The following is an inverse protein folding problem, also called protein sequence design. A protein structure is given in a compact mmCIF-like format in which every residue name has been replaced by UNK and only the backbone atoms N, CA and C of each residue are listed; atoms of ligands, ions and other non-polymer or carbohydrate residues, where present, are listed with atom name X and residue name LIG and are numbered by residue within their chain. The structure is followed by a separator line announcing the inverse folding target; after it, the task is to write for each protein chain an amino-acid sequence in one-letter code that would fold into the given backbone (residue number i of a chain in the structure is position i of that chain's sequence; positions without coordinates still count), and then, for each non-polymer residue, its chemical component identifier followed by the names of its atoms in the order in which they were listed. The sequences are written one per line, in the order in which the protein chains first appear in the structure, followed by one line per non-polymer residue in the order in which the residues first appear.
data_IF_355857653341
#
_entry.id   IF_355857653341
#
_cell.length_a   1.000
_cell.length_b   1.000
_cell.length_c   1.000
_cell.angle_alpha   90.00
_cell.angle_beta   90.00
_cell.angle_gamma   90.00
#
_symmetry.space_group_name_H-M   'P 1'
#
loop_
_entity.id
_entity.type
_entity.pdbx_description
1 polymer ?
#
# COMPACT_ATOMS: atom_id res chain seq x y z
N UNK A 1 -16.37 13.20 -2.73
CA UNK A 1 -16.51 11.76 -1.50
C UNK A 1 -17.38 12.28 -0.64
N UNK A 2 -18.12 11.32 0.45
CA UNK A 2 -18.88 11.23 1.52
C UNK A 2 -17.71 11.95 2.03
N UNK A 3 -18.16 12.75 3.33
CA UNK A 3 -17.19 13.00 4.72
C UNK A 3 -16.65 11.95 4.86
N UNK A 4 -15.33 11.91 5.20
CA UNK A 4 -14.15 11.24 6.00
C UNK A 4 -13.59 10.13 5.08
N UNK A 5 -14.19 9.83 3.96
CA UNK A 5 -13.29 9.08 3.21
C UNK A 5 -12.24 9.13 2.46
N UNK A 6 -10.74 8.93 2.50
CA UNK A 6 -9.70 9.34 2.27
C UNK A 6 -9.76 8.55 0.79
N UNK A 7 -8.55 9.66 -0.41
CA UNK A 7 -8.06 8.86 -1.54
C UNK A 7 -6.63 8.44 -1.47
N UNK A 8 -6.44 7.05 -1.62
CA UNK A 8 -4.63 7.05 -2.05
C UNK A 8 -4.64 7.00 -3.60
N UNK A 9 -4.44 7.73 -4.05
CA UNK A 9 -4.13 8.09 -5.80
C UNK A 9 -2.50 7.21 -6.01
N UNK A 10 -2.53 6.59 -7.04
CA UNK A 10 -1.34 5.68 -7.55
C UNK A 10 -1.27 6.02 -9.39
N UNK A 11 -1.55 6.76 -9.83
CA UNK A 11 -0.99 7.45 -11.32
C UNK A 11 0.20 7.71 -11.68
N UNK A 12 1.17 7.20 -11.20
CA UNK A 12 2.53 7.32 -11.74
C UNK A 12 3.06 8.91 -11.73
N UNK A 13 4.45 8.89 -12.19
CA UNK A 13 4.88 10.30 -12.09
C UNK A 13 4.09 11.44 -13.10
N UNK A 14 3.81 12.27 -12.63
CA UNK A 14 3.06 13.69 -13.14
C UNK A 14 3.45 14.98 -12.72
N UNK A 15 3.54 16.02 -13.16
CA UNK A 15 3.80 17.30 -13.00
C UNK A 15 2.96 17.91 -11.69
N UNK A 16 3.83 19.08 -11.50
CA UNK A 16 3.81 19.91 -9.78
C UNK A 16 2.14 20.03 -10.22
N UNK A 17 1.37 20.77 -11.23
CA UNK A 17 0.67 21.30 -11.54
C UNK A 17 -0.52 20.56 -11.69
N UNK A 18 -0.41 19.14 -12.22
CA UNK A 18 -1.24 18.27 -12.04
C UNK A 18 -1.44 17.55 -10.70
N UNK A 19 -0.83 17.34 -9.55
CA UNK A 19 -0.50 17.67 -8.42
C UNK A 19 -1.13 18.58 -7.46
N UNK A 20 -1.06 19.46 -7.76
CA UNK A 20 -1.52 20.97 -7.23
C UNK A 20 -3.32 20.80 -7.61
N UNK A 21 -3.44 20.64 -8.93
CA UNK A 21 -5.20 20.31 -9.38
C UNK A 21 -6.02 19.50 -8.86
N UNK A 22 -5.56 17.93 -8.84
CA UNK A 22 -5.75 17.05 -7.82
C UNK A 22 -6.09 17.30 -6.39
N UNK A 23 -5.24 18.08 -6.10
CA UNK A 23 -5.13 18.48 -4.61
C UNK A 23 -6.40 20.02 -4.11
N UNK A 24 -6.51 20.35 -5.40
CA UNK A 24 -7.29 21.38 -4.89
C UNK A 24 -8.84 20.89 -5.09
N UNK A 25 -9.03 19.81 -6.30
CA UNK A 25 -10.46 19.06 -6.54
C UNK A 25 -10.76 18.44 -5.45
N UNK A 26 -9.77 17.59 -4.53
CA UNK A 26 -10.20 16.64 -3.23
C UNK A 26 -10.80 17.78 -2.30
N UNK A 27 -10.88 18.86 -2.17
CA UNK A 27 -12.09 20.39 -1.13
C UNK A 27 -11.01 20.01 0.37
N UNK A 28 -10.74 18.48 0.53
CA UNK A 28 -9.93 18.44 1.78
C UNK A 28 -8.52 16.85 1.65
N UNK A 29 -7.37 18.18 1.95
CA UNK A 29 -6.07 17.91 1.64
C UNK A 29 -5.48 17.30 2.87
N UNK A 30 -6.59 16.80 3.69
CA UNK A 30 -6.21 16.00 4.83
C UNK A 30 -6.08 14.48 4.59
N UNK A 31 -7.08 14.07 3.73
CA UNK A 31 -7.37 12.95 2.97
C UNK A 31 -6.80 12.81 1.53
N UNK A 32 -6.38 13.02 1.32
CA UNK A 32 -5.13 13.08 0.48
C UNK A 32 -4.15 11.93 0.43
N UNK A 33 -3.97 11.22 -0.40
CA UNK A 33 -2.86 11.01 -0.19
C UNK A 33 -1.88 9.89 -1.98
N UNK A 34 -0.91 10.02 -2.04
CA UNK A 34 -0.23 9.33 -3.30
C UNK A 34 0.78 8.70 -3.00
N UNK A 35 0.72 7.29 -3.67
CA UNK A 35 1.63 6.27 -3.63
C UNK A 35 1.89 5.66 -4.86
N UNK A 36 3.71 6.41 -4.70
CA UNK A 36 4.48 6.04 -6.15
C UNK A 36 5.58 5.54 -5.88
N UNK A 37 5.98 4.10 -6.00
CA UNK A 37 6.66 3.31 -5.46
C UNK A 37 7.85 3.68 -6.30
N UNK A 38 9.33 3.56 -6.17
CA UNK A 38 10.52 3.66 -6.79
C UNK A 38 11.02 2.59 -6.91
N UNK A 39 10.93 1.50 -5.94
CA UNK A 39 11.11 -0.31 -6.59
C UNK A 39 12.38 -0.54 -5.89
N UNK A 40 13.57 0.48 -5.91
CA UNK A 40 14.28 0.27 -5.95
C UNK A 40 15.62 1.35 -5.97
N UNK A 41 16.55 1.67 -4.80
CA UNK A 41 17.26 3.21 -4.90
C UNK A 41 18.54 2.56 -5.54
N UNK A 42 18.94 1.43 -5.95
CA UNK A 42 19.65 1.37 -6.88
C UNK A 42 19.28 1.59 -8.58
N UNK A 43 20.10 2.69 -9.03
CA UNK A 43 19.70 2.92 -10.05
C UNK A 43 19.44 1.98 -11.50
N UNK A 44 20.20 0.96 -11.57
CA UNK A 44 20.24 -0.10 -12.27
C UNK A 44 19.11 -1.11 -12.17
N UNK A 45 18.95 -1.32 -11.22
CA UNK A 45 17.35 -2.29 -10.65
C UNK A 45 16.47 -1.32 -11.06
N UNK A 46 16.72 -0.05 -11.09
CA UNK A 46 15.76 1.09 -11.21
C UNK A 46 15.47 0.98 -12.92
N UNK A 47 15.98 0.99 -13.21
CA UNK A 47 16.59 0.93 -15.12
C UNK A 47 15.72 -0.17 -15.46
N UNK A 48 16.15 -1.41 -15.20
CA UNK A 48 16.14 -2.73 -15.25
C UNK A 48 14.15 -3.18 -15.39
N UNK A 49 13.74 -2.66 -13.99
CA UNK A 49 12.20 -2.54 -13.47
C UNK A 49 11.43 -1.67 -14.49
N UNK A 50 11.88 -0.20 -15.07
CA UNK A 50 11.36 0.30 -15.13
C UNK A 50 11.60 0.51 -16.89
N UNK A 51 12.16 -0.28 -17.55
CA UNK A 51 12.52 0.68 -18.80
C UNK A 51 11.86 -1.11 -19.54
N UNK A 52 10.55 -0.44 -19.97
CA UNK A 52 9.94 -0.79 -21.44
C UNK A 52 9.70 -0.72 -22.73
N UNK A 53 10.31 -1.31 -23.85
CA UNK A 53 10.34 -1.01 -25.07
C UNK A 53 10.09 0.21 -25.67
N UNK A 54 10.12 1.48 -26.09
CA UNK A 54 8.91 2.34 -26.74
C UNK A 54 8.02 2.86 -25.59
N UNK A 55 8.64 3.02 -24.33
CA UNK A 55 8.21 3.94 -23.49
C UNK A 55 9.10 4.94 -22.94
N UNK A 56 8.46 5.94 -22.42
CA UNK A 56 9.77 6.98 -21.93
C UNK A 56 10.21 6.26 -20.72
N UNK A 57 11.34 6.88 -20.77
CA UNK A 57 12.76 5.70 -19.70
C UNK A 57 11.82 7.06 -18.49
N UNK A 58 11.41 6.14 -17.04
CA UNK A 58 11.39 7.02 -15.52
C UNK A 58 12.39 7.26 -15.02
N UNK A 59 12.37 8.32 -14.67
CA UNK A 59 13.74 9.11 -14.01
C UNK A 59 13.89 8.86 -12.71
N UNK A 60 14.89 8.26 -11.99
CA UNK A 60 14.79 7.94 -10.47
C UNK A 60 14.72 9.95 -9.66
N UNK A 61 15.14 10.07 -10.77
CA UNK A 61 15.62 11.22 -10.09
C UNK A 61 14.18 12.36 -10.13
N UNK A 62 13.52 12.18 -11.38
CA UNK A 62 12.27 12.54 -11.09
C UNK A 62 11.10 12.48 -10.13
N UNK A 63 11.69 11.06 -10.05
CA UNK A 63 10.26 10.22 -8.90
C UNK A 63 10.90 10.92 -7.73
N UNK A 64 11.78 10.89 -7.56
CA UNK A 64 12.59 12.03 -5.77
C UNK A 64 12.08 13.47 -6.17
N UNK A 65 11.78 14.08 -7.29
CA UNK A 65 10.99 14.94 -7.30
C UNK A 65 9.63 15.47 -7.14
N UNK A 66 8.91 14.80 -7.84
CA UNK A 66 7.63 14.42 -7.57
C UNK A 66 7.11 13.98 -5.92
N UNK A 67 7.82 13.47 -5.13
CA UNK A 67 7.69 13.66 -3.88
C UNK A 67 7.87 14.62 -3.41
N UNK A 68 8.80 15.43 -3.61
CA UNK A 68 9.06 16.40 -2.87
C UNK A 68 7.14 17.38 -3.19
N UNK A 69 7.22 17.65 -4.24
CA UNK A 69 6.15 18.26 -5.00
C UNK A 69 4.70 17.56 -4.43
N UNK A 70 4.54 16.46 -4.47
CA UNK A 70 3.48 15.90 -3.35
C UNK A 70 3.06 16.46 -1.95
N UNK A 71 4.65 16.28 -1.45
CA UNK A 71 4.65 16.55 0.22
C UNK A 71 4.43 18.32 -0.21
N UNK A 72 4.95 18.91 -1.08
CA UNK A 72 4.46 20.78 -0.89
C UNK A 72 2.94 20.65 -1.36
N UNK A 73 2.22 20.18 -2.19
CA UNK A 73 1.05 20.23 -2.26
C UNK A 73 -0.08 19.53 -0.93
N UNK A 74 0.54 18.49 0.15
CA UNK A 74 -0.11 18.68 1.22
C UNK A 74 -0.38 16.80 1.58
N UNK A 75 -0.19 16.01 0.24
CA UNK A 75 -0.44 14.81 0.29
C UNK A 75 0.60 13.70 1.57
N UNK A 76 -0.58 12.89 2.10
CA UNK A 76 0.47 11.49 2.48
C UNK A 76 1.21 11.30 1.17
N UNK A 77 2.60 11.30 1.72
CA UNK A 77 3.42 10.31 0.89
C UNK A 77 3.38 9.06 1.22
N UNK A 78 2.92 8.32 0.09
CA UNK A 78 3.50 6.94 0.00
C UNK A 78 4.35 6.53 -0.82
N UNK A 79 5.52 5.43 -0.07
CA UNK A 79 6.26 4.92 -1.44
C UNK A 79 6.52 3.89 -1.30
N UNK A 80 7.46 2.93 -1.78
CA UNK A 80 8.10 1.25 -1.22
C UNK A 80 9.06 0.87 -2.37
N UNK A 81 9.39 -0.03 -2.15
CA UNK A 81 10.21 -1.23 -2.97
C UNK A 81 9.75 -2.60 -3.13
N UNK A 82 10.33 -3.00 -4.44
CA UNK A 82 10.38 -4.77 -4.13
C UNK A 82 11.86 -5.08 -3.59
N UNK A 83 11.46 -6.56 -3.17
CA UNK A 83 12.67 -7.14 -2.14
C UNK A 83 12.64 -8.57 -3.07
N UNK A 84 14.01 -8.81 -2.81
CA UNK A 84 14.75 -9.81 -3.41
C UNK A 84 14.48 -10.00 -5.33
N UNK A 85 14.85 -8.67 -5.62
CA UNK A 85 14.77 -8.70 -7.30
C UNK A 85 16.23 -9.16 -7.45
N UNK A 86 16.44 -10.06 -8.33
CA UNK A 86 17.51 -10.35 -9.00
C UNK A 86 18.99 -9.58 -9.26
N UNK A 87 20.24 -9.53 -8.67
CA UNK A 87 20.65 -8.50 -8.31
C UNK A 87 20.82 -7.54 -7.39
N UNK A 88 19.87 -7.88 -6.42
CA UNK A 88 19.55 -6.68 -4.99
C UNK A 88 20.60 -7.17 -4.55
N UNK A 89 20.88 -6.48 -3.70
CA UNK A 89 21.73 -6.49 -2.39
C UNK A 89 21.30 -6.06 -1.28
N UNK A 90 21.65 -6.53 0.05
CA UNK A 90 21.53 -6.04 1.33
C UNK A 90 21.68 -4.54 1.45
N UNK A 91 22.92 -4.06 1.28
CA UNK A 91 22.99 -2.97 1.03
C UNK A 91 22.41 -1.90 0.00
N UNK A 92 21.99 -2.68 -1.08
CA UNK A 92 20.71 -1.71 -1.39
C UNK A 92 19.13 -1.81 -0.85
N UNK A 93 19.26 -2.60 0.03
CA UNK A 93 18.16 -2.67 1.14
C UNK A 93 18.28 -1.97 2.39
N UNK A 94 19.30 -1.89 2.79
CA UNK A 94 19.69 -0.52 3.22
C UNK A 94 19.75 0.65 3.07
N UNK A 95 20.16 1.12 1.99
CA UNK A 95 19.72 2.19 1.42
C UNK A 95 18.11 2.68 1.21
N UNK A 96 17.66 1.57 0.56
CA UNK A 96 16.16 1.95 0.81
C UNK A 96 15.57 2.78 2.05
N UNK A 97 16.09 1.60 3.13
CA UNK A 97 15.44 2.18 4.27
C UNK A 97 15.97 3.72 4.64
N UNK A 98 17.68 3.74 4.55
CA UNK A 98 17.58 5.58 4.70
C UNK A 98 17.22 6.16 3.70
N UNK A 99 16.63 6.23 2.52
CA UNK A 99 15.91 6.93 1.84
C UNK A 99 14.35 7.20 2.12
N UNK A 100 13.91 6.03 2.77
CA UNK A 100 12.83 6.15 3.16
C UNK A 100 12.65 7.45 4.81
N UNK A 101 13.65 6.95 5.88
CA UNK A 101 14.04 8.38 6.47
C UNK A 101 14.19 9.55 5.71
N UNK A 102 15.02 9.73 4.71
CA UNK A 102 15.37 11.51 3.90
C UNK A 102 13.89 11.55 3.77
N UNK A 103 13.27 10.81 2.65
CA UNK A 103 11.52 10.98 1.99
C UNK A 103 10.84 11.73 3.42
N UNK A 104 11.27 11.63 4.39
CA UNK A 104 10.04 11.42 5.41
C UNK A 104 8.65 11.24 5.01
N UNK A 105 8.34 9.87 4.95
CA UNK A 105 7.33 9.09 4.13
C UNK A 105 6.49 8.62 5.02
N UNK A 106 5.05 9.02 4.79
CA UNK A 106 4.02 8.32 5.64
C UNK A 106 3.36 7.24 5.47
N UNK A 107 3.60 6.50 4.48
CA UNK A 107 3.18 5.03 4.03
C UNK A 107 4.56 4.40 3.17
N UNK A 108 4.41 3.43 3.59
CA UNK A 108 5.36 2.21 2.58
C UNK A 108 4.82 0.94 2.44
N UNK A 109 4.45 0.69 0.89
CA UNK A 109 4.07 -0.03 0.40
C UNK A 109 5.11 -1.60 -0.23
N UNK A 110 5.73 -2.06 0.70
CA UNK A 110 7.05 -3.25 0.05
C UNK A 110 6.54 -4.58 -0.05
N UNK A 111 6.90 -5.24 -0.81
CA UNK A 111 6.69 -7.04 -1.05
C UNK A 111 7.66 -7.52 -1.93
N UNK A 112 7.62 -8.80 -1.54
CA UNK A 112 8.97 -9.74 -2.30
C UNK A 112 8.35 -9.45 -4.11
N UNK A 113 9.54 -9.48 -4.42
CA UNK A 113 9.78 -9.77 -6.62
C UNK A 113 9.09 -11.28 -6.50
N UNK A 114 7.90 -11.15 -7.50
CA UNK A 114 7.53 -12.12 -7.95
C UNK A 114 7.56 -12.44 -9.09
N UNK A 115 7.79 -13.30 -9.51
CA UNK A 115 8.49 -13.42 -11.45
C UNK A 115 6.80 -13.56 -11.90
N UNK A 116 6.39 -12.76 -13.22
CA UNK A 116 5.94 -13.35 -14.00
C UNK A 116 5.45 -13.81 -15.39
N UNK A 117 4.97 -15.03 -16.34
CA UNK A 117 5.77 -15.95 -17.38
C UNK A 117 4.90 -14.92 -18.09
N UNK A 118 4.23 -14.31 -18.29
CA UNK A 118 3.75 -13.14 -19.03
C UNK A 118 4.59 -12.03 -18.80
N UNK A 119 5.38 -11.47 -17.98
CA UNK A 119 6.15 -10.42 -18.21
C UNK A 119 7.27 -10.49 -18.82
N UNK A 120 7.31 -8.80 -18.91
CA UNK A 120 9.12 -8.62 -19.70
C UNK A 120 10.26 -8.66 -18.79
N UNK A 121 10.14 -9.05 -18.28
CA UNK A 121 11.09 -9.96 -16.81
C UNK A 121 10.80 -11.31 -16.94
N UNK A 122 10.38 -12.03 -17.50
CA UNK A 122 10.81 -13.69 -17.38
C UNK A 122 11.41 -14.23 -17.38
N UNK A 123 12.59 -13.59 -18.04
CA UNK A 123 14.20 -14.30 -18.06
C UNK A 123 14.54 -14.10 -16.68
N UNK A 124 14.47 -13.11 -15.51
CA UNK A 124 15.14 -12.70 -14.52
C UNK A 124 14.60 -13.91 -13.70
N UNK A 125 15.84 -15.03 -13.06
CA UNK A 125 15.64 -15.46 -12.19
C UNK A 125 14.44 -14.96 -10.85
N UNK A 126 14.48 -15.87 -9.98
CA UNK A 126 13.63 -15.19 -8.57
C UNK A 126 14.41 -16.24 -7.16
N UNK A 127 14.20 -15.86 -6.13
CA UNK A 127 14.81 -16.01 -4.88
C UNK A 127 13.65 -17.18 -4.36
N UNK A 128 14.82 -18.23 -3.87
CA UNK A 128 14.11 -19.64 -3.05
C UNK A 128 12.45 -18.70 -2.19
N UNK A 129 11.56 -19.28 -2.71
CA UNK A 129 10.07 -18.63 -1.84
C UNK A 129 10.36 -18.53 0.04
N UNK A 130 10.97 -19.52 0.57
CA UNK A 130 11.51 -19.81 1.85
C UNK A 130 12.43 -18.28 2.46
N UNK A 131 13.10 -18.08 1.55
CA UNK A 131 14.53 -16.87 1.94
C UNK A 131 13.69 -15.88 1.51
N UNK A 132 12.99 -15.62 0.19
CA UNK A 132 12.48 -14.52 -0.25
C UNK A 132 11.21 -14.09 1.25
N UNK A 133 10.52 -14.76 1.44
CA UNK A 133 9.53 -14.76 2.38
C UNK A 133 10.27 -13.93 3.97
N UNK A 134 11.23 -14.51 4.20
CA UNK A 134 11.81 -14.45 5.46
C UNK A 134 12.95 -12.80 4.78
N UNK A 135 13.05 -12.85 3.75
CA UNK A 135 13.59 -11.35 3.69
C UNK A 135 12.96 -10.24 3.56
N UNK A 136 11.53 -10.51 2.66
CA UNK A 136 10.03 -9.45 3.29
C UNK A 136 9.59 -8.91 4.93
N UNK A 137 9.65 -10.59 5.37
CA UNK A 137 9.37 -10.06 7.14
C UNK A 137 10.43 -8.90 7.64
N UNK A 138 11.72 -9.46 7.56
CA UNK A 138 12.82 -9.14 7.88
C UNK A 138 12.79 -7.55 7.63
N UNK A 139 12.52 -7.13 6.10
CA UNK A 139 12.35 -5.42 5.32
C UNK A 139 11.31 -4.76 6.37
N UNK A 140 10.27 -5.76 6.68
CA UNK A 140 9.26 -4.88 7.44
C UNK A 140 9.08 -4.51 8.93
N UNK A 141 9.94 -5.82 9.51
CA UNK A 141 10.59 -5.68 10.67
C UNK A 141 11.79 -4.48 11.34
N UNK A 142 12.65 -4.59 10.16
CA UNK A 142 13.29 -3.50 10.39
C UNK A 142 12.88 -1.85 9.92
N UNK A 143 12.15 -1.84 9.02
CA UNK A 143 11.23 -0.76 8.62
C UNK A 143 10.42 0.04 9.87
N UNK A 144 9.94 -0.90 10.30
CA UNK A 144 9.08 -0.64 11.56
C UNK A 144 10.04 -0.11 12.74
N UNK A 145 10.99 -0.96 13.23
CA UNK A 145 11.66 -0.44 14.25
C UNK A 145 12.26 0.93 13.73
N UNK A 146 13.16 1.09 12.51
CA UNK A 146 13.42 2.16 12.16
C UNK A 146 12.62 3.28 12.08
N UNK A 147 11.48 3.52 11.25
CA UNK A 147 10.75 4.66 11.43
C UNK A 147 8.84 4.72 12.10
N UNK A 148 8.69 3.94 13.00
CA UNK A 148 8.14 3.38 14.27
C UNK A 148 6.34 3.61 13.88
N UNK A 149 6.30 4.94 13.56
CA UNK A 149 4.91 5.40 13.60
C UNK A 149 4.89 5.42 11.98
N UNK A 150 5.06 4.79 10.58
CA UNK A 150 4.67 5.33 9.31
C UNK A 150 3.22 3.91 9.68
N UNK A 151 2.49 4.12 8.35
CA UNK A 151 1.71 3.24 7.84
C UNK A 151 2.54 2.00 6.64
N UNK A 152 2.85 0.99 7.27
CA UNK A 152 3.41 -0.38 6.52
C UNK A 152 2.59 -1.03 6.31
N UNK A 153 2.68 -0.91 4.73
CA UNK A 153 1.28 -2.41 3.96
C UNK A 153 2.13 -3.63 4.29
N UNK A 154 0.82 -4.86 4.54
CA UNK A 154 1.14 -6.23 4.40
C UNK A 154 0.74 -6.39 2.89
N UNK A 155 1.79 -6.36 2.02
CA UNK A 155 1.57 -6.87 0.57
C UNK A 155 1.00 -8.15 0.56
N UNK A 156 -0.26 -7.95 -0.93
CA UNK A 156 -0.61 -9.61 -1.18
C UNK A 156 0.09 -10.08 -2.14
N UNK A 157 1.46 -10.17 -2.38
CA UNK A 157 2.64 -10.56 -3.03
C UNK A 157 2.80 -11.82 -1.51
N UNK A 158 3.10 -11.22 -0.24
CA UNK A 158 3.65 -12.01 0.68
C UNK A 158 2.49 -13.53 0.38
N UNK A 159 1.17 -13.79 0.43
CA UNK A 159 0.06 -14.20 0.26
C UNK A 159 0.34 -15.16 -0.26
N UNK A 160 1.03 -14.71 -1.96
CA UNK A 160 0.94 -15.25 -2.97
C UNK A 160 2.48 -16.36 -2.52
N UNK A 161 3.35 -16.64 -1.56
CA UNK A 161 4.32 -17.12 -1.27
C UNK A 161 3.69 -18.06 0.00
N UNK A 162 3.07 -17.44 0.67
CA UNK A 162 2.36 -18.51 1.49
C UNK A 162 1.23 -17.89 2.04
N UNK A 163 -0.22 -18.56 2.23
CA UNK A 163 -1.55 -18.52 2.60
C UNK A 163 -1.78 -17.24 3.74
N UNK A 164 -1.22 -17.68 4.63
CA UNK A 164 -1.03 -16.84 5.73
C UNK A 164 0.09 -15.58 5.74
N UNK A 165 1.10 -15.45 4.39
CA UNK A 165 1.97 -14.72 4.64
C UNK A 165 1.11 -12.71 5.02
N UNK A 166 0.32 -12.32 5.04
CA UNK A 166 -0.02 -10.76 5.13
C UNK A 166 -0.11 -10.61 6.70
N UNK A 167 -0.80 -11.59 7.36
CA UNK A 167 -1.02 -11.67 8.34
C UNK A 167 -0.24 -11.83 9.35
N UNK A 168 1.18 -12.84 9.21
CA UNK A 168 2.98 -12.69 9.36
C UNK A 168 3.15 -11.53 9.12
N UNK A 169 2.88 -10.92 8.33
CA UNK A 169 3.43 -9.46 7.89
C UNK A 169 3.10 -8.30 8.74
N UNK A 170 1.53 -8.47 9.32
CA UNK A 170 1.18 -7.67 10.68
C UNK A 170 1.78 -7.99 11.69
N UNK A 171 2.60 -9.43 12.21
CA UNK A 171 2.70 -9.75 13.19
C UNK A 171 4.23 -9.07 13.31
N UNK A 172 5.10 -9.05 11.91
CA UNK A 172 6.23 -8.02 11.83
C UNK A 172 6.27 -6.99 11.98
N UNK A 173 4.90 -6.12 11.92
CA UNK A 173 4.92 -4.66 11.96
C UNK A 173 4.45 -3.70 11.18
N UNK A 174 3.57 -4.76 10.03
CA UNK A 174 2.62 -3.77 9.31
C UNK A 174 1.43 -3.68 9.63
N UNK A 175 0.76 -2.42 9.42
CA UNK A 175 -0.60 -2.07 9.83
C UNK A 175 -1.11 -1.90 8.74
N UNK A 176 -1.18 -2.05 7.71
CA UNK A 176 -2.34 -2.04 7.01
C UNK A 176 -2.67 -3.01 5.78
N UNK A 177 -3.72 -3.89 5.32
CA UNK A 177 -4.02 -4.46 4.76
C UNK A 177 -4.62 -3.84 3.40
N UNK A 178 -4.62 -4.57 2.07
CA UNK A 178 -5.65 -3.78 1.38
C UNK A 178 -6.26 -4.80 0.55
N UNK A 179 -7.79 -4.84 0.72
CA UNK A 179 -8.78 -6.13 0.21
C UNK A 179 -8.72 -6.00 -1.41
N UNK A 180 -8.75 -6.89 -2.18
CA UNK A 180 -8.82 -6.89 -3.52
C UNK A 180 -10.51 -5.95 -4.40
N UNK A 181 -10.40 -5.13 -4.56
CA UNK A 181 -11.93 -4.84 -4.47
C UNK A 181 -12.32 -4.48 -5.79
N UNK A 182 -10.81 -4.56 -6.95
CA UNK A 182 -11.37 -4.62 -8.43
C UNK A 182 -12.38 -5.64 -8.96
N UNK A 183 -13.76 -5.10 -9.76
CA UNK A 183 -14.58 -5.79 -10.09
C UNK A 183 -13.88 -7.07 -10.83
N UNK A 184 -15.06 -8.24 -10.66
CA UNK A 184 -14.53 -9.71 -10.80
C UNK A 184 -13.93 -9.90 -12.29
N UNK A 185 -14.65 -8.88 -13.28
CA UNK A 185 -14.22 -8.69 -14.77
C UNK A 185 -12.68 -8.37 -14.87
N UNK A 186 -12.35 -7.54 -14.56
CA UNK A 186 -11.27 -6.84 -14.63
C UNK A 186 -10.09 -8.11 -14.03
N UNK A 187 -10.53 -8.60 -13.19
CA UNK A 187 -8.79 -9.29 -12.04
C UNK A 187 -8.75 -9.90 -13.10
N UNK A 188 -8.69 -10.79 -14.02
CA UNK A 188 -8.18 -11.81 -14.80
C UNK A 188 -7.47 -11.04 -16.00
N UNK A 189 -7.62 -10.04 -15.80
CA UNK A 189 -6.14 -8.78 -16.98
C UNK A 189 -5.45 -7.91 -16.20
N UNK A 190 -5.78 -8.02 -14.98
CA UNK A 190 -5.22 -7.00 -13.77
C UNK A 190 -4.05 -8.31 -12.56
N UNK A 191 -3.44 -9.05 -13.75
CA UNK A 191 -3.04 -10.16 -13.07
C UNK A 191 -1.15 -9.63 -13.33
N UNK A 192 -0.74 -9.00 -11.94
CA UNK A 192 0.52 -8.36 -12.08
C UNK A 192 1.51 -9.66 -11.85
N UNK A 193 1.40 -10.76 -11.49
CA UNK A 193 2.32 -12.22 -10.75
C UNK A 193 1.17 -13.09 -11.23
N UNK A 194 2.66 -14.58 -11.22
CA UNK A 194 1.61 -15.77 -11.11
C UNK A 194 0.98 -16.23 -9.69
N UNK A 195 -0.09 -16.78 -9.69
CA UNK A 195 -0.47 -17.41 -8.18
C UNK A 195 -1.41 -15.76 -7.47
N UNK A 196 -1.74 -14.87 -7.75
CA UNK A 196 -1.95 -13.97 -6.98
C UNK A 196 -3.40 -14.19 -6.65
N UNK A 197 -3.25 -14.07 -5.22
CA UNK A 197 -4.49 -14.06 -4.43
C UNK A 197 -6.16 -13.87 -4.67
N UNK A 198 -7.26 -14.07 -3.52
CA UNK A 198 -8.49 -13.50 -4.75
C UNK A 198 -9.05 -13.07 -6.08
N UNK A 199 -8.63 -13.77 -6.97
CA UNK A 199 -9.15 -13.95 -8.08
C UNK A 199 -10.43 -13.80 -8.23
N UNK A 200 -11.03 -15.02 -7.97
CA UNK A 200 -12.46 -15.09 -7.99
C UNK A 200 -13.55 -15.06 -6.88
N UNK A 201 -12.55 -14.02 -5.93
CA UNK A 201 -13.90 -13.82 -4.45
C UNK A 201 -14.34 -12.54 -4.80
N UNK A 202 -16.05 -12.72 -3.92
CA UNK A 202 -16.68 -11.18 -4.34
C UNK A 202 -15.97 -10.41 -3.43
N UNK A 203 -16.05 -9.00 -3.98
CA UNK A 203 -15.42 -7.93 -3.47
C UNK A 203 -15.86 -7.60 -1.75
N UNK A 204 -17.27 -8.19 -1.35
CA UNK A 204 -17.59 -8.22 -0.16
C UNK A 204 -17.06 -9.37 0.41
N UNK A 205 -17.00 -10.85 0.20
CA UNK A 205 -16.82 -11.53 0.72
C UNK A 205 -14.60 -11.35 1.05
N UNK A 206 -14.43 -10.77 0.52
CA UNK A 206 -12.60 -10.04 0.56
C UNK A 206 -12.51 -9.51 1.80
N UNK A 207 -13.48 -8.97 2.16
CA UNK A 207 -13.44 -7.60 3.50
C UNK A 207 -13.94 -8.85 4.92
N UNK A 208 -14.98 -9.62 4.65
CA UNK A 208 -15.02 -9.80 5.70
C UNK A 208 -13.98 -11.21 6.20
N UNK A 209 -13.34 -11.60 5.16
CA UNK A 209 -12.39 -13.19 4.92
C UNK A 209 -11.47 -12.47 5.77
N UNK A 210 -10.94 -11.01 4.88
CA UNK A 210 -9.83 -10.26 5.50
C UNK A 210 -9.64 -10.01 7.40
N UNK A 211 -11.08 -9.18 7.65
CA UNK A 211 -11.58 -9.65 9.08
C UNK A 211 -11.11 -10.29 9.97
N UNK A 212 -11.81 -11.43 9.61
CA UNK A 212 -11.64 -12.76 9.87
C UNK A 212 -9.92 -13.83 10.32
N UNK A 213 -9.04 -13.32 9.04
CA UNK A 213 -7.77 -13.50 9.50
C UNK A 213 -7.13 -12.75 10.15
N UNK A 214 -7.42 -11.47 10.20
CA UNK A 214 -7.34 -10.02 11.25
C UNK A 214 -7.07 -10.50 12.43
N UNK A 215 -8.33 -10.74 12.76
CA UNK A 215 -9.05 -11.20 14.16
C UNK A 215 -8.17 -12.42 14.58
N UNK A 216 -7.97 -13.61 13.92
CA UNK A 216 -7.17 -15.03 14.33
C UNK A 216 -5.43 -14.38 14.76
N UNK A 217 -5.15 -13.47 14.40
CA UNK A 217 -3.81 -12.61 14.80
C UNK A 217 -4.15 -12.02 16.20
N UNK A 218 -5.37 -11.75 16.47
CA UNK A 218 -5.67 -10.95 18.01
C UNK A 218 -5.52 -9.22 17.51
N UNK A 219 -5.25 -9.21 16.21
CA UNK A 219 -5.03 -7.82 15.82
C UNK A 219 -7.08 -7.43 15.40
N UNK A 220 -7.42 -6.18 15.49
CA UNK A 220 -8.24 -5.46 14.31
C UNK A 220 -8.38 -4.35 13.82
N UNK A 221 -9.52 -4.60 12.89
CA UNK A 221 -9.67 -3.56 11.98
C UNK A 221 -10.38 -2.16 12.14
N UNK A 222 -9.03 -0.94 12.36
CA UNK A 222 -9.57 0.18 12.29
C UNK A 222 -11.01 0.66 11.40
N UNK A 223 -12.13 0.24 11.88
CA UNK A 223 -13.10 0.56 10.98
C UNK A 223 -13.52 1.90 10.94
N UNK A 224 -14.25 2.64 10.34
CA UNK A 224 -14.88 4.19 10.27
C UNK A 224 -13.42 5.38 10.66
N UNK A 225 -12.06 4.79 10.76
CA UNK A 225 -10.77 5.89 10.79
C UNK A 225 -11.02 6.20 9.50
N UNK A 226 -10.03 7.39 9.52
CA UNK A 226 -9.21 8.02 8.15
C UNK A 226 -7.57 7.01 8.02
N UNK A 227 -6.97 6.15 8.54
CA UNK A 227 -6.03 5.63 8.63
C UNK A 227 -4.64 6.45 8.24
N UNK A 228 -4.67 7.81 8.51
CA UNK A 228 -3.31 8.64 8.63
C UNK A 228 -2.57 8.02 9.37
N UNK A 229 -0.97 8.04 9.02
CA UNK A 229 0.11 7.40 9.73
C UNK A 229 -0.27 8.25 10.62
N UNK A 230 0.63 8.00 12.33
CA UNK A 230 0.64 8.14 13.31
C UNK A 230 1.76 9.66 13.05
N UNK A 231 3.08 9.14 11.94
CA UNK A 231 3.71 10.41 11.63
C UNK A 231 3.37 11.36 10.42
N UNK A 232 2.28 11.46 9.86
CA UNK A 232 1.62 12.78 9.17
C UNK A 232 0.98 12.88 10.06
N UNK A 233 0.05 12.36 11.61
CA UNK A 233 -1.01 13.32 12.16
C UNK A 233 0.55 14.53 12.81
N UNK A 234 1.75 13.40 13.19
CA UNK A 234 2.48 14.06 14.72
C UNK A 234 3.11 15.48 13.62
N UNK A 235 3.21 15.09 12.33
CA UNK A 235 4.21 16.41 11.58
C UNK A 235 2.74 17.42 11.47
N UNK A 236 2.03 16.96 10.85
CA UNK A 236 0.90 17.84 10.65
C UNK A 236 0.32 18.47 11.84
N UNK A 237 0.59 18.38 12.97
CA UNK A 237 -0.25 18.86 14.66
C UNK A 237 -1.95 18.45 14.44
N UNK A 238 -2.15 17.09 13.32
CA UNK A 238 -3.28 16.68 13.70
C UNK A 238 -4.02 16.04 14.99
N UNK A 239 -4.85 15.98 15.98
CA UNK A 239 -4.90 15.07 16.53
C UNK A 239 -5.02 13.99 16.70
N UNK A 240 -5.41 12.71 17.31
CA UNK A 240 -5.94 11.43 17.45
C UNK A 240 -7.52 11.84 16.65
N UNK A 241 -7.33 11.01 15.42
CA UNK A 241 -8.71 10.58 15.36
C UNK A 241 -9.50 9.84 16.57
N UNK A 242 -10.58 10.75 16.82
CA UNK A 242 -11.60 10.32 17.93
C UNK A 242 -11.78 8.49 17.72
N UNK A 243 -12.15 8.06 19.01
CA UNK A 243 -11.73 6.38 19.20
C UNK A 243 -13.22 6.13 18.64
N UNK A 244 -13.10 4.36 18.13
CA UNK A 244 -14.06 4.11 17.46
C UNK A 244 -14.99 4.02 18.60
N UNK A 245 -16.51 3.90 18.02
CA UNK A 245 -17.88 3.66 19.34
C UNK A 245 -17.10 2.10 19.88
N UNK A 246 -17.40 2.28 21.10
CA UNK A 246 -16.91 1.10 21.74
C UNK A 246 -18.04 -0.07 22.16
N UNK A 247 -19.11 -0.32 21.56
CA UNK A 247 -19.85 -1.46 20.79
C UNK A 247 -19.89 -1.73 19.40
N UNK A 248 -19.65 -3.17 19.45
CA UNK A 248 -19.92 -4.08 18.15
C UNK A 248 -21.11 -3.28 17.21
N UNK A 249 -22.14 -3.45 18.29
CA UNK A 249 -23.79 -3.22 17.52
C UNK A 249 -23.86 -1.77 16.82
N UNK A 250 -22.94 -0.82 17.41
CA UNK A 250 -22.79 0.66 16.57
C UNK A 250 -21.82 0.38 15.61
N UNK A 251 -21.27 0.08 15.56
CA UNK A 251 -20.14 -0.46 14.65
C UNK A 251 -20.91 -0.74 13.35
N UNK A 252 -20.91 -2.05 13.98
CA UNK A 252 -22.24 -2.61 12.88
C UNK A 252 -23.41 -1.43 12.39
N UNK A 253 -23.72 -0.88 13.12
CA UNK A 253 -24.82 -0.68 12.41
C UNK A 253 -24.36 0.71 12.00
N UNK A 254 -23.56 1.71 11.82
CA UNK A 254 -23.05 2.54 11.37
C UNK A 254 -22.25 1.75 9.78
N UNK A 255 -21.95 0.54 9.63
CA UNK A 255 -21.34 -0.19 8.51
C UNK A 255 -22.26 -0.49 7.67
N UNK A 256 -23.92 -0.95 8.17
CA UNK A 256 -24.70 -1.32 7.56
C UNK A 256 -25.35 0.13 6.61
N UNK A 257 -25.39 1.03 7.65
CA UNK A 257 -25.45 2.35 7.20
C UNK A 257 -24.75 3.21 6.33
N UNK A 258 -23.31 2.97 6.15
CA UNK A 258 -22.62 3.37 5.35
C UNK A 258 -22.77 2.13 3.88
N UNK A 259 -22.94 0.91 3.95
CA UNK A 259 -23.13 0.12 2.89
C UNK A 259 -24.60 -0.23 2.25
N UNK A 260 -25.58 1.01 2.70
CA UNK A 260 -26.76 0.92 2.04
C UNK A 260 -26.96 2.75 1.70
N UNK A 261 -26.75 2.48 -0.01
CA UNK A 261 -27.18 3.98 -0.70
C UNK A 261 -28.36 4.03 -0.63
N UNK A 262 -28.60 5.16 -1.10
CA UNK A 262 -30.32 5.89 -1.07
C UNK A 262 -31.06 4.84 -2.05
N UNK A 263 -30.85 3.82 -2.49
CA UNK A 263 -31.93 3.25 -2.97
C UNK A 263 -31.61 1.66 -2.35
N UNK A 264 -31.22 1.25 -1.50
CA UNK A 264 -30.88 0.08 -0.84
C UNK A 264 -29.54 -0.51 -1.38
N UNK A 265 -28.99 0.15 -2.29
CA UNK A 265 -28.00 -0.96 -2.95
C UNK A 265 -26.87 -0.51 -2.22
N UNK A 266 -26.27 -1.77 -1.77
CA UNK A 266 -24.58 -1.93 -1.14
C UNK A 266 -23.68 -0.85 -1.92
N UNK A 267 -23.06 -0.04 -1.07
CA UNK A 267 -21.56 0.92 -1.53
C UNK A 267 -20.58 0.33 -0.68
N UNK A 268 -19.76 -0.06 -1.23
CA UNK A 268 -18.87 -0.68 -0.94
C UNK A 268 -17.91 0.78 -1.17
N UNK A 269 -17.29 0.99 0.63
CA UNK A 269 -16.65 2.69 0.70
C UNK A 269 -15.47 1.55 1.14
N UNK A 270 -14.09 1.66 0.85
CA UNK A 270 -12.83 1.46 0.59
C UNK A 270 -12.00 2.51 1.64
N UNK A 271 -11.83 1.94 2.91
CA UNK A 271 -10.97 2.56 3.80
C UNK A 271 -9.94 1.35 3.81
N UNK A 272 -8.72 2.68 3.63
CA UNK A 272 -7.44 1.50 4.37
C UNK A 272 -7.44 1.65 5.26
N UNK A 273 -7.60 -0.31 5.24
CA UNK A 273 -7.55 -0.69 6.80
C UNK A 273 -6.34 -0.78 7.70
N UNK A 274 -6.32 0.16 8.55
CA UNK A 274 -5.24 0.51 9.58
C UNK A 274 -5.63 -1.15 10.46
N UNK A 275 -4.52 -1.22 11.08
CA UNK A 275 -4.21 -2.56 11.84
C UNK A 275 -3.58 -2.39 13.14
#
# INVERSE_FOLDING_TARGET
LPDGVGITLSLGDQEKTTFETWAQASGNRRNLRYLSRFESSNPDLFKLLHTAPGKNQKNLEHRFQCFQWLKECGYQLGTGVMIGIPGQTLEDLCRDIRLFQKLDVDMIGMGPYLKSEGGDLKELGQMDPKALMQLSLNMIAVVRLVLGDVNIAAATALQAIRDDGREIGIEYGANVVMPNLSPQRFRAEYQLYDNKPCLNDEPTQCGDCLEKRIASRGRRVGWNMMGSSRHYRTRTGQTAQEAIPESTAQRDALNEKALRGPQGQRRIFFNTVAV
#
